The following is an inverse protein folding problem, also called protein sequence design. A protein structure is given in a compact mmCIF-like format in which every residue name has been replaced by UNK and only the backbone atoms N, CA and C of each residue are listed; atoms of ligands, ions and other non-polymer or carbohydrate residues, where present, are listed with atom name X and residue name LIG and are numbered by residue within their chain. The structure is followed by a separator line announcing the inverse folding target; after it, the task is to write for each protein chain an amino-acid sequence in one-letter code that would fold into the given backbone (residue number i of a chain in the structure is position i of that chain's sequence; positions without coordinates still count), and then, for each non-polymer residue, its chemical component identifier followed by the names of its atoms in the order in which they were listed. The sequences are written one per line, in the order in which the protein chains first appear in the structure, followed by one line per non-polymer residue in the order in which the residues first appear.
data_IF_907899399947
#
_entry.id   IF_907899399947
#
_cell.length_a   1.000
_cell.length_b   1.000
_cell.length_c   1.000
_cell.angle_alpha   90.00
_cell.angle_beta   90.00
_cell.angle_gamma   90.00
#
_symmetry.space_group_name_H-M   'P 1'
#
loop_
_entity.id
_entity.type
_entity.pdbx_description
1 polymer ?
#
# COMPACT_ATOMS: atom_id res chain seq x y z
N UNK A 1 61.74 -3.13 32.68
CA UNK A 1 61.11 -4.48 33.04
C UNK A 1 59.62 -4.35 34.38
N UNK A 2 58.72 -4.46 33.66
CA UNK A 2 57.70 -3.81 34.72
C UNK A 2 56.00 -4.04 34.17
N UNK A 3 55.84 -4.88 34.42
CA UNK A 3 54.53 -5.99 34.18
C UNK A 3 52.99 -5.18 32.70
N UNK A 4 52.42 -6.68 32.68
CA UNK A 4 51.77 -6.05 31.42
C UNK A 4 50.26 -7.01 31.86
N UNK A 5 49.47 -6.26 32.30
CA UNK A 5 48.27 -6.51 32.57
C UNK A 5 46.89 -5.11 31.80
N UNK A 6 46.16 -5.74 30.81
CA UNK A 6 44.93 -5.69 30.03
C UNK A 6 45.08 -5.77 28.92
N UNK A 7 43.79 -7.05 28.19
CA UNK A 7 42.33 -7.26 28.70
C UNK A 7 41.85 -8.35 27.87
N UNK A 8 41.06 -8.81 28.52
CA UNK A 8 40.66 -10.35 28.17
C UNK A 8 40.14 -10.03 27.16
N UNK A 9 40.01 -11.25 25.47
CA UNK A 9 39.17 -11.20 24.50
C UNK A 9 37.81 -11.83 24.77
N UNK A 10 37.13 -10.78 24.60
CA UNK A 10 35.37 -11.10 24.79
C UNK A 10 35.60 -11.71 23.34
N UNK A 11 35.23 -13.27 23.54
CA UNK A 11 34.58 -14.05 22.54
C UNK A 11 32.39 -13.71 22.30
N UNK A 12 32.40 -13.20 21.40
CA UNK A 12 30.91 -13.17 20.91
C UNK A 12 30.20 -14.33 20.19
N UNK A 13 29.80 -15.18 21.31
CA UNK A 13 28.86 -16.09 21.08
C UNK A 13 27.51 -15.95 20.63
N UNK A 14 27.67 -16.11 19.50
CA UNK A 14 26.56 -15.33 18.36
C UNK A 14 24.91 -15.99 19.39
N UNK A 15 23.66 -15.49 19.91
CA UNK A 15 23.01 -15.68 19.94
C UNK A 15 22.03 -16.16 19.03
N UNK A 16 21.13 -17.62 18.83
CA UNK A 16 19.66 -17.75 17.98
C UNK A 16 18.82 -16.42 18.12
N UNK A 17 19.13 -16.02 16.97
CA UNK A 17 17.52 -14.45 16.89
C UNK A 17 16.45 -15.33 16.66
N UNK A 18 15.59 -15.28 18.06
CA UNK A 18 14.53 -15.77 17.83
C UNK A 18 13.25 -14.51 17.74
N UNK A 19 13.16 -14.52 15.98
CA UNK A 19 12.43 -13.64 15.84
C UNK A 19 11.05 -14.41 15.67
N UNK A 20 10.60 -14.45 16.48
CA UNK A 20 9.42 -15.37 16.32
C UNK A 20 8.15 -14.14 16.96
N UNK A 21 7.72 -13.17 15.93
CA UNK A 21 7.35 -12.15 15.77
C UNK A 21 6.37 -11.65 14.67
N UNK A 22 6.92 -11.57 13.34
CA UNK A 22 6.73 -10.86 12.51
C UNK A 22 6.06 -11.47 11.45
N UNK A 23 6.18 -13.14 11.39
CA UNK A 23 5.35 -14.24 10.32
C UNK A 23 3.96 -14.18 10.46
N UNK A 24 3.49 -13.57 11.33
CA UNK A 24 1.87 -13.47 11.37
C UNK A 24 1.21 -12.33 10.18
N UNK A 25 1.10 -11.67 9.63
CA UNK A 25 0.55 -11.07 9.08
C UNK A 25 0.50 -10.92 7.10
N UNK A 26 1.50 -11.66 7.08
CA UNK A 26 1.65 -11.66 5.14
C UNK A 26 1.56 -13.36 4.73
N UNK A 27 1.06 -14.34 5.36
CA UNK A 27 0.80 -15.30 5.47
C UNK A 27 -0.64 -15.58 4.98
N UNK A 28 -1.52 -14.85 5.02
CA UNK A 28 -2.93 -14.55 4.74
C UNK A 28 -3.16 -13.94 3.13
N UNK A 29 -2.57 -13.42 2.40
CA UNK A 29 -2.31 -12.83 1.30
C UNK A 29 -2.60 -13.89 0.25
N UNK A 30 -3.78 -14.79 0.33
CA UNK A 30 -4.25 -15.49 -1.10
C UNK A 30 -4.90 -14.85 -1.84
N UNK A 31 -5.30 -13.30 -1.87
CA UNK A 31 -5.74 -12.72 -2.97
C UNK A 31 -5.32 -11.33 -3.10
N UNK A 32 -5.31 -10.98 -4.46
CA UNK A 32 -5.21 -9.53 -5.01
C UNK A 32 -5.84 -9.08 -5.93
N UNK A 33 -5.51 -8.13 -6.33
CA UNK A 33 -6.11 -7.51 -7.87
C UNK A 33 -5.52 -8.36 -8.97
N UNK A 34 -4.27 -9.29 -8.85
CA UNK A 34 -3.73 -9.61 -9.81
C UNK A 34 -3.57 -11.14 -9.76
N UNK A 35 -3.39 -12.23 -10.73
CA UNK A 35 -2.78 -13.38 -10.23
C UNK A 35 -1.66 -13.53 -11.76
N UNK A 36 -0.20 -13.40 -11.18
CA UNK A 36 1.31 -13.61 -11.57
C UNK A 36 2.21 -13.23 -11.12
N UNK A 37 3.55 -13.43 -11.44
CA UNK A 37 4.57 -13.62 -10.80
C UNK A 37 5.30 -12.21 -10.43
N UNK A 38 5.33 -11.72 -9.18
CA UNK A 38 6.16 -10.48 -8.59
C UNK A 38 7.96 -11.54 -7.71
N UNK A 39 8.69 -11.95 -8.58
CA UNK A 39 9.84 -13.31 -8.12
C UNK A 39 9.43 -14.26 -8.04
N UNK A 40 10.14 -15.36 -8.48
CA UNK A 40 10.07 -16.32 -8.03
C UNK A 40 10.07 -16.84 -6.24
N UNK A 41 9.98 -16.13 -5.40
CA UNK A 41 10.10 -15.93 -4.02
C UNK A 41 8.90 -15.85 -3.23
N UNK A 42 7.98 -15.23 -4.57
CA UNK A 42 6.47 -14.71 -3.75
C UNK A 42 5.20 -15.67 -4.43
N UNK A 43 4.66 -15.86 -3.23
CA UNK A 43 3.40 -16.58 -3.40
C UNK A 43 2.49 -15.67 -4.61
N UNK A 44 1.78 -16.46 -5.34
CA UNK A 44 1.46 -15.50 -6.69
C UNK A 44 -0.25 -15.63 -6.32
N UNK A 45 -0.89 -14.20 -6.08
CA UNK A 45 -2.44 -13.99 -5.23
C UNK A 45 -2.97 -14.60 -5.94
N UNK A 46 -4.28 -15.31 -5.77
CA UNK A 46 -5.24 -15.52 -6.35
C UNK A 46 -6.16 -14.20 -6.83
N UNK A 47 -6.82 -14.00 -8.09
CA UNK A 47 -7.53 -12.82 -8.14
C UNK A 47 -8.82 -12.87 -7.27
N UNK A 48 -8.67 -11.64 -7.02
CA UNK A 48 -10.15 -11.10 -6.30
C UNK A 48 -11.69 -11.36 -7.07
N UNK A 49 -12.35 -11.74 -6.34
CA UNK A 49 -13.64 -11.70 -6.53
C UNK A 49 -14.11 -10.15 -6.71
N UNK A 50 -15.31 -9.83 -6.78
CA UNK A 50 -16.14 -8.40 -6.84
C UNK A 50 -16.49 -8.39 -5.76
N UNK A 51 -17.18 -9.05 -4.68
CA UNK A 51 -17.35 -9.25 -3.50
C UNK A 51 -16.03 -8.80 -2.76
N UNK A 52 -15.35 -9.05 -2.88
CA UNK A 52 -14.01 -9.00 -2.31
C UNK A 52 -13.90 -7.55 -2.25
N UNK A 53 -13.39 -6.79 -3.33
CA UNK A 53 -13.22 -5.44 -2.87
C UNK A 53 -13.70 -4.69 -2.39
N UNK A 54 -15.16 -4.87 -2.01
CA UNK A 54 -15.86 -3.99 -1.36
C UNK A 54 -15.67 -4.65 0.57
N UNK A 55 -15.28 -5.87 0.64
CA UNK A 55 -14.74 -6.12 1.80
C UNK A 55 -13.16 -5.15 2.51
N UNK A 56 -12.71 -5.13 1.08
CA UNK A 56 -11.24 -4.28 1.23
C UNK A 56 -12.19 -2.82 1.88
N UNK A 57 -12.87 -2.06 0.76
CA UNK A 57 -13.66 -1.09 0.85
C UNK A 57 -13.64 -0.71 2.13
N UNK A 58 -14.73 -1.10 2.92
CA UNK A 58 -15.56 -1.39 3.99
C UNK A 58 -14.32 -1.74 5.22
N UNK A 59 -13.36 -2.28 4.77
CA UNK A 59 -12.38 -2.07 6.10
C UNK A 59 -11.67 -1.39 6.52
N UNK A 60 -11.34 -0.40 5.04
CA UNK A 60 -11.09 1.16 5.02
C UNK A 60 -11.84 1.77 5.71
N UNK A 61 -12.78 2.03 5.92
CA UNK A 61 -14.09 2.69 6.68
C UNK A 61 -13.93 2.46 7.88
N UNK A 62 -14.05 1.16 8.13
CA UNK A 62 -14.57 0.30 9.75
C UNK A 62 -12.71 1.26 9.99
N UNK A 63 -11.51 0.93 9.35
CA UNK A 63 -10.38 1.76 9.79
C UNK A 63 -10.49 3.16 10.08
N UNK A 64 -10.98 3.39 9.07
CA UNK A 64 -11.29 5.35 9.57
C UNK A 64 -12.58 6.02 10.71
N UNK A 65 -13.57 5.01 11.09
CA UNK A 65 -14.37 4.89 12.27
C UNK A 65 -13.47 4.96 13.19
N UNK A 66 -12.50 3.72 13.52
CA UNK A 66 -11.37 3.81 14.39
C UNK A 66 -10.40 5.17 14.60
N UNK A 67 -9.69 5.46 13.69
CA UNK A 67 -9.00 6.39 13.32
C UNK A 67 -9.61 8.36 13.72
N UNK A 68 -11.15 7.72 13.72
CA UNK A 68 -11.71 9.15 14.06
C UNK A 68 -11.78 9.36 15.39
N UNK A 69 -12.01 8.49 16.06
CA UNK A 69 -11.97 8.47 17.82
C UNK A 69 -10.79 8.41 18.29
N UNK A 70 -10.00 9.04 17.79
CA UNK A 70 -8.42 9.18 18.10
C UNK A 70 -8.16 10.88 18.31
N UNK A 71 -6.91 11.28 18.97
CA UNK A 71 -6.88 12.69 18.93
C UNK A 71 -5.92 13.18 17.29
N UNK A 72 -5.72 12.06 16.37
CA UNK A 72 -5.40 12.30 15.29
C UNK A 72 -6.26 13.46 14.63
N UNK A 73 -5.71 14.50 13.71
CA UNK A 73 -6.29 15.91 12.56
C UNK A 73 -6.21 14.90 11.39
N UNK A 74 -5.57 13.93 10.66
CA UNK A 74 -5.25 13.55 9.45
C UNK A 74 -5.30 11.79 9.89
N UNK A 75 -5.36 11.57 8.25
CA UNK A 75 -5.04 9.91 8.19
C UNK A 75 -4.83 9.85 6.74
N UNK A 76 -3.84 9.13 5.87
CA UNK A 76 -3.09 9.07 4.95
C UNK A 76 -3.83 7.20 4.18
N UNK A 77 -4.50 7.04 2.97
CA UNK A 77 -4.59 6.27 2.51
C UNK A 77 -3.32 6.11 1.42
N UNK A 78 -3.05 4.66 1.84
CA UNK A 78 -1.50 4.47 0.91
C UNK A 78 -1.87 3.44 0.06
N UNK A 79 -1.61 4.40 -1.57
CA UNK A 79 -1.56 3.79 -2.78
C UNK A 79 -0.16 4.01 -3.94
N UNK A 80 0.81 3.15 -2.91
CA UNK A 80 1.98 3.54 -3.45
C UNK A 80 3.40 1.82 -3.29
N UNK A 81 4.37 2.20 -3.78
CA UNK A 81 4.59 1.10 -3.64
C UNK A 81 4.85 -0.53 -3.99
N UNK A 82 4.03 -0.03 -5.06
CA UNK A 82 3.35 -1.81 -5.57
C UNK A 82 1.96 -2.44 -4.47
N UNK A 83 1.49 -1.57 -3.22
CA UNK A 83 0.36 -2.63 -2.79
C UNK A 83 -0.60 -2.21 -3.18
N UNK A 84 -1.83 -3.30 -2.81
CA UNK A 84 -3.03 -3.18 -3.14
C UNK A 84 -3.41 -2.27 -3.96
N UNK A 85 -3.58 -1.08 -3.68
CA UNK A 85 -3.85 0.31 -4.55
C UNK A 85 -3.26 0.22 -5.75
N UNK A 86 -2.17 0.27 -5.85
CA UNK A 86 -1.15 0.67 -6.63
C UNK A 86 -1.62 -0.82 -8.02
N UNK A 87 -1.70 -1.41 -7.04
CA UNK A 87 -1.57 -3.02 -8.45
C UNK A 87 -3.29 -2.74 -8.86
N UNK A 88 -3.96 -2.00 -8.32
CA UNK A 88 -5.31 -1.77 -9.01
C UNK A 88 -5.20 -0.35 -10.32
N UNK A 89 -4.66 0.16 -9.75
CA UNK A 89 -3.78 1.29 -10.80
C UNK A 89 -3.05 1.24 -11.91
N UNK A 90 -2.32 0.22 -11.72
CA UNK A 90 -1.35 -0.14 -12.99
C UNK A 90 -2.22 -0.99 -13.87
N UNK A 91 -1.70 -0.87 -14.85
CA UNK A 91 -2.11 -1.71 -16.47
C UNK A 91 -1.13 -2.90 -16.48
N UNK A 92 0.17 -2.85 -15.53
CA UNK A 92 0.74 -3.84 -15.63
C UNK A 92 0.69 -5.01 -14.89
N UNK A 93 0.15 -4.73 -13.76
CA UNK A 93 -0.73 -5.76 -12.54
C UNK A 93 -1.81 -6.05 -12.52
N UNK A 94 -2.66 -5.03 -12.85
CA UNK A 94 -4.22 -5.21 -13.14
C UNK A 94 -4.31 -5.80 -14.42
N UNK A 95 -5.11 -7.10 -14.77
CA UNK A 95 -5.45 -7.37 -16.10
C UNK A 95 -6.54 -8.02 -16.09
N UNK A 96 -7.29 -7.32 -15.40
CA UNK A 96 -8.68 -7.89 -15.12
C UNK A 96 -10.09 -7.27 -16.50
N UNK A 97 -10.64 -8.20 -16.58
CA UNK A 97 -11.66 -7.97 -17.68
C UNK A 97 -13.45 -7.63 -16.92
N UNK A 98 -13.21 -7.27 -15.53
CA UNK A 98 -14.21 -6.66 -15.22
C UNK A 98 -14.28 -5.07 -14.89
N UNK A 99 -15.22 -4.67 -14.43
CA UNK A 99 -15.14 -3.20 -13.94
C UNK A 99 -14.07 -2.31 -13.02
N UNK A 100 -13.30 -3.20 -12.36
CA UNK A 100 -11.94 -2.47 -12.04
C UNK A 100 -10.91 -2.57 -13.00
N UNK A 101 -10.92 -2.70 -14.39
CA UNK A 101 -9.78 -2.28 -15.59
C UNK A 101 -10.49 -2.06 -16.61
N UNK A 102 -9.70 -1.81 -17.72
CA UNK A 102 -9.96 -1.35 -18.87
C UNK A 102 -9.80 0.02 -19.44
N UNK A 103 -10.50 0.99 -18.62
CA UNK A 103 -10.53 2.73 -18.89
C UNK A 103 -9.37 2.86 -17.34
N UNK A 104 -9.05 4.28 -17.93
CA UNK A 104 -8.57 5.07 -16.65
C UNK A 104 -9.62 5.33 -15.41
N UNK A 105 -11.17 5.63 -15.55
CA UNK A 105 -11.88 5.40 -14.23
C UNK A 105 -12.10 4.36 -14.05
N UNK A 106 -12.22 3.33 -14.68
CA UNK A 106 -12.42 1.54 -13.98
C UNK A 106 -11.15 1.59 -13.00
N UNK A 107 -9.77 1.64 -13.49
CA UNK A 107 -8.42 1.46 -12.92
C UNK A 107 -8.64 2.24 -11.90
N UNK A 108 -9.00 3.49 -11.56
CA UNK A 108 -9.19 4.29 -10.13
C UNK A 108 -10.36 3.75 -9.39
N UNK A 109 -11.17 2.93 -10.06
CA UNK A 109 -11.99 2.94 -9.24
C UNK A 109 -12.51 2.46 -7.98
N UNK A 110 -11.38 1.20 -7.94
CA UNK A 110 -11.11 1.13 -6.39
C UNK A 110 -10.62 2.06 -5.26
N UNK A 111 -9.51 2.96 -5.86
CA UNK A 111 -9.13 4.15 -5.20
C UNK A 111 -10.18 5.19 -4.56
N UNK A 112 -11.26 5.42 -5.48
CA UNK A 112 -12.09 6.39 -5.11
C UNK A 112 -13.35 5.45 -4.60
N UNK A 113 -13.54 4.87 -4.69
CA UNK A 113 -14.23 3.69 -3.51
C UNK A 113 -13.81 3.69 -2.24
N UNK A 114 -12.76 3.56 -2.07
CA UNK A 114 -12.30 3.57 -0.68
C UNK A 114 -12.05 4.98 0.05
N UNK A 115 -11.78 5.77 -0.60
CA UNK A 115 -12.06 7.43 -0.45
C UNK A 115 -13.00 8.03 -0.10
N UNK A 116 -14.22 7.47 -0.99
CA UNK A 116 -15.56 7.73 -0.11
C UNK A 116 -15.66 6.83 0.89
N UNK A 117 -15.48 5.97 0.70
CA UNK A 117 -16.37 4.62 1.88
C UNK A 117 -14.77 5.90 3.13
N UNK A 118 -14.13 5.86 3.09
CA UNK A 118 -12.82 6.46 4.32
C UNK A 118 -13.51 7.78 4.68
N UNK A 119 -13.73 8.64 3.78
CA UNK A 119 -14.10 9.99 4.00
C UNK A 119 -15.83 10.11 4.48
N UNK A 120 -16.44 9.01 4.15
CA UNK A 120 -17.88 9.07 4.49
C UNK A 120 -18.09 8.71 6.32
N UNK A 121 -16.74 7.85 6.55
CA UNK A 121 -16.58 7.04 8.44
C UNK A 121 -15.30 8.49 8.76
N UNK A 122 -14.55 9.36 8.38
CA UNK A 122 -13.93 10.06 9.30
C UNK A 122 -14.35 11.26 9.30
N UNK A 123 -14.22 12.11 10.58
CA UNK A 123 -15.03 13.26 10.50
C UNK A 123 -14.79 14.33 9.48
N UNK A 124 -15.81 15.44 9.43
CA UNK A 124 -15.03 15.98 8.42
C UNK A 124 -14.94 16.90 8.55
N UNK A 125 -14.25 17.57 9.36
CA UNK A 125 -12.96 18.61 10.09
C UNK A 125 -11.49 18.26 9.76
N UNK A 126 -11.58 16.90 9.86
CA UNK A 126 -10.09 16.18 9.46
C UNK A 126 -9.99 16.19 8.06
N UNK A 127 -8.02 15.83 8.33
CA UNK A 127 -7.72 16.18 6.89
C UNK A 127 -7.71 14.39 6.20
N UNK A 128 -7.64 14.19 4.91
CA UNK A 128 -7.40 12.53 4.72
C UNK A 128 -6.22 13.18 3.10
N UNK A 129 -5.45 12.30 3.76
CA UNK A 129 -4.76 11.90 2.12
C UNK A 129 -4.63 10.89 1.16
N UNK A 130 -3.91 11.41 0.14
CA UNK A 130 -3.48 9.57 -0.75
C UNK A 130 -2.06 10.20 -0.72
N UNK A 131 -1.20 8.68 -0.69
CA UNK A 131 0.23 8.19 -1.27
C UNK A 131 -0.33 7.73 -2.59
N UNK A 132 0.36 8.28 -3.33
CA UNK A 132 0.21 7.49 -4.89
C UNK A 132 2.18 7.84 -5.67
N UNK A 133 2.28 6.66 -6.06
CA UNK A 133 3.88 6.84 -6.62
C UNK A 133 3.46 7.01 -7.97
N UNK A 134 4.32 8.06 -8.22
CA UNK A 134 4.17 9.05 -9.55
C UNK A 134 4.74 8.14 -10.41
N UNK A 135 5.55 7.67 -9.94
CA UNK A 135 5.74 6.66 -11.00
C UNK A 135 6.58 4.81 -10.44
N UNK A 136 6.01 4.05 -10.98
CA UNK A 136 6.84 3.08 -10.43
C UNK A 136 7.89 2.86 -11.39
N UNK A 137 8.31 1.90 -11.56
CA UNK A 137 9.39 1.58 -12.63
C UNK A 137 8.71 1.37 -13.98
N UNK A 138 7.57 1.50 -14.30
CA UNK A 138 6.75 1.16 -15.33
C UNK A 138 6.35 2.73 -15.85
N UNK A 139 6.96 2.73 -17.41
CA UNK A 139 6.75 4.33 -18.27
C UNK A 139 5.22 4.49 -17.76
N UNK A 140 4.43 3.75 -17.93
CA UNK A 140 2.81 3.98 -17.67
C UNK A 140 2.23 4.65 -16.88
N UNK A 141 2.80 5.13 -15.82
CA UNK A 141 2.13 5.41 -14.25
C UNK A 141 2.44 7.29 -14.79
N UNK A 142 3.60 7.21 -14.94
CA UNK A 142 4.44 8.56 -15.24
C UNK A 142 3.58 9.67 -16.23
N UNK A 143 2.49 8.99 -17.22
CA UNK A 143 1.52 10.26 -18.44
C UNK A 143 0.57 10.49 -17.31
N UNK A 144 0.27 9.57 -16.30
CA UNK A 144 -1.51 9.66 -15.45
C UNK A 144 -1.15 10.02 -14.57
N UNK A 145 -0.19 10.21 -13.48
CA UNK A 145 -0.38 10.74 -12.09
C UNK A 145 -1.64 11.65 -12.19
N UNK A 146 -1.33 12.98 -12.92
CA UNK A 146 -1.90 13.99 -13.21
C UNK A 146 -3.37 14.03 -13.23
N UNK A 147 -3.99 12.80 -14.04
CA UNK A 147 -5.22 12.70 -13.67
C UNK A 147 -5.65 11.84 -13.12
N UNK A 148 -4.83 10.82 -11.69
CA UNK A 148 -5.39 10.50 -10.96
C UNK A 148 -5.47 11.27 -9.57
N UNK A 149 -4.51 12.57 -9.93
CA UNK A 149 -4.43 13.55 -8.59
C UNK A 149 -5.80 14.50 -8.81
N UNK A 150 -6.50 14.79 -10.20
CA UNK A 150 -7.62 15.45 -10.61
C UNK A 150 -8.93 14.55 -10.29
N UNK A 151 -9.30 13.47 -10.65
CA UNK A 151 -10.08 12.63 -9.93
C UNK A 151 -9.82 12.25 -8.36
N UNK A 152 -9.36 12.51 -7.84
CA UNK A 152 -9.36 12.50 -6.61
C UNK A 152 -9.50 13.93 -5.81
N UNK A 153 -9.36 14.88 -5.97
CA UNK A 153 -9.11 16.20 -5.82
C UNK A 153 -11.09 16.46 -6.06
N UNK A 154 -11.29 16.00 -6.93
CA UNK A 154 -13.09 15.85 -7.23
C UNK A 154 -13.29 15.19 -5.91
N UNK A 155 -12.84 14.58 -4.99
CA UNK A 155 -13.81 13.86 -3.77
C UNK A 155 -13.15 14.39 -2.84
N UNK A 156 -13.03 15.76 -3.27
CA UNK A 156 -13.04 16.66 -1.74
C UNK A 156 -11.56 15.89 -0.57
N UNK A 157 -10.98 15.31 -1.02
CA UNK A 157 -9.56 15.00 -0.23
C UNK A 157 -7.92 15.63 -0.87
N UNK A 158 -7.72 16.08 0.34
CA UNK A 158 -6.50 16.46 -0.11
C UNK A 158 -5.75 15.32 -0.58
N UNK A 159 -4.71 16.18 -1.70
CA UNK A 159 -3.56 15.20 -2.22
C UNK A 159 -2.58 16.07 -2.13
N UNK A 160 -1.64 15.35 -1.07
CA UNK A 160 -0.60 16.10 -1.14
C UNK A 160 0.64 15.16 -2.33
N UNK A 161 1.73 16.37 -2.37
CA UNK A 161 2.82 15.66 -3.58
C UNK A 161 3.69 15.11 -2.80
N UNK A 162 3.10 13.78 -2.14
CA UNK A 162 3.90 12.94 -1.82
C UNK A 162 4.44 11.75 -2.41
N UNK A 163 5.53 12.21 -3.19
CA UNK A 163 5.89 11.59 -4.69
C UNK A 163 7.03 10.51 -4.22
N UNK A 164 6.62 9.34 -3.68
CA UNK A 164 7.81 8.25 -3.72
C UNK A 164 8.06 8.07 -5.03
N UNK A 165 9.31 8.05 -5.39
CA UNK A 165 10.30 7.28 -6.60
C UNK A 165 10.10 5.48 -6.52
N UNK A 166 9.76 5.02 -7.32
CA UNK A 166 9.94 3.81 -7.52
C UNK A 166 10.73 2.65 -6.56
N UNK A 167 10.94 1.56 -5.51
CA UNK A 167 12.16 1.51 -5.41
C UNK A 167 12.27 0.26 -6.32
N UNK A 168 13.83 0.48 -6.37
CA UNK A 168 14.63 -0.27 -7.47
C UNK A 168 14.96 -1.86 -6.65
N UNK A 169 14.22 -1.98 -6.07
CA UNK A 169 14.81 -3.55 -5.46
C UNK A 169 13.15 -4.39 -6.06
N UNK A 170 12.66 -4.02 -6.78
CA UNK A 170 11.23 -5.59 -7.46
C UNK A 170 11.48 -5.77 -8.61
N UNK A 171 13.32 -5.81 -9.08
CA UNK A 171 13.34 -6.74 -10.31
C UNK A 171 14.19 -8.27 -9.66
#
# INVERSE_FOLDING_TARGET
MLDARSSPRLHTRSTPNQSSGATMLWDHLEAGPYSGIVDSNYVIPREFAIDEFQKIVNAFGSAATRASHTGLNMIETHGARGYLILQSLSPVSNKRADRYDGSLENQTLLLIEIIHEVRSNFSAEKSIFVHISASDNLEYLNDRSSSYEIGICDTGVDVPRDVTLGDSSAL
#
